data_IF_939307088822
#
_entry.id   IF_939307088822
#
_cell.length_a   1.000
_cell.length_b   1.000
_cell.length_c   1.000
_cell.angle_alpha   90.00
_cell.angle_beta   90.00
_cell.angle_gamma   90.00
#
_symmetry.space_group_name_H-M   'P 1'
#
loop_
_entity.id
_entity.type
_entity.pdbx_description
1 polymer ?
#
# COMPACT_ATOMS: atom_id res chain seq x y z
N UNK A 1 -6.99 -16.15 4.22
CA UNK A 1 -6.05 -17.15 3.43
C UNK A 1 -4.68 -16.19 2.78
N UNK A 2 -3.66 -16.93 3.42
CA UNK A 2 -2.85 -16.43 2.70
C UNK A 2 -2.19 -16.13 1.38
N UNK A 3 -1.92 -14.92 0.77
CA UNK A 3 -1.57 -14.78 -0.27
C UNK A 3 -0.74 -15.39 -1.21
N UNK A 4 -0.84 -16.06 -2.40
CA UNK A 4 0.11 -16.13 -3.46
C UNK A 4 1.67 -15.90 -3.11
N UNK A 5 2.54 -16.37 -3.50
CA UNK A 5 3.57 -15.75 -3.02
C UNK A 5 4.33 -15.08 -4.39
N UNK A 6 3.84 -15.30 -5.64
CA UNK A 6 3.78 -14.45 -6.43
C UNK A 6 2.92 -13.54 -6.90
N UNK A 7 2.13 -13.23 -5.87
CA UNK A 7 1.23 -12.02 -6.11
C UNK A 7 2.15 -10.35 -6.47
N UNK A 8 1.82 -9.74 -7.24
CA UNK A 8 2.34 -8.47 -7.88
C UNK A 8 2.86 -7.29 -6.67
N UNK A 9 1.38 -7.55 -5.56
CA UNK A 9 1.75 -6.56 -4.13
C UNK A 9 2.70 -7.13 -3.57
N UNK A 10 3.32 -8.34 -3.80
CA UNK A 10 4.09 -8.61 -2.78
C UNK A 10 5.45 -8.37 -2.58
N UNK A 11 5.89 -7.42 -2.12
CA UNK A 11 7.53 -7.02 -1.77
C UNK A 11 7.60 -5.36 -1.38
N UNK A 12 9.21 -4.70 -1.61
CA UNK A 12 8.94 -3.27 -0.99
C UNK A 12 8.26 -2.49 -1.96
N UNK A 13 7.75 -0.89 -1.71
CA UNK A 13 7.19 -0.42 -2.15
C UNK A 13 7.51 0.88 -1.73
N UNK A 14 7.54 1.96 -2.28
CA UNK A 14 7.84 3.55 -1.86
C UNK A 14 7.07 4.92 -2.66
N UNK A 15 6.09 5.22 -2.26
CA UNK A 15 5.58 6.46 -2.68
C UNK A 15 6.12 7.81 -2.00
N UNK A 16 6.38 8.50 -3.36
CA UNK A 16 6.77 10.10 -2.40
C UNK A 16 5.79 10.99 -2.91
N UNK A 17 5.04 11.86 -1.85
CA UNK A 17 3.66 12.74 -2.11
C UNK A 17 4.13 13.42 -2.83
N UNK A 18 2.97 14.49 -3.48
CA UNK A 18 2.78 14.91 -4.62
C UNK A 18 3.94 16.43 -4.26
N UNK A 19 3.86 16.58 -2.84
CA UNK A 19 4.84 18.34 -2.89
C UNK A 19 6.25 17.59 -2.60
N UNK A 20 6.42 16.54 -2.79
CA UNK A 20 8.33 15.91 -2.89
C UNK A 20 8.74 15.83 -1.73
N UNK A 21 8.15 16.18 -0.99
CA UNK A 21 8.62 16.65 0.62
C UNK A 21 8.90 15.80 1.94
N UNK A 22 8.32 14.32 1.43
CA UNK A 22 8.11 13.11 2.08
C UNK A 22 8.19 11.59 1.45
N UNK A 23 8.66 10.49 1.56
CA UNK A 23 8.35 9.53 1.02
C UNK A 23 7.63 8.48 1.97
N UNK A 24 7.20 7.38 1.56
CA UNK A 24 6.48 6.33 2.91
C UNK A 24 7.00 5.30 1.91
N UNK A 25 7.47 4.12 2.89
CA UNK A 25 7.75 2.67 2.36
C UNK A 25 6.79 1.57 2.73
N UNK A 26 6.25 0.84 2.08
CA UNK A 26 5.18 0.12 2.77
C UNK A 26 5.89 -1.54 1.83
N UNK A 27 5.96 -2.78 3.10
CA UNK A 27 6.59 -3.33 2.83
C UNK A 27 5.51 -4.76 3.52
N UNK A 28 5.20 -4.79 1.78
CA UNK A 28 3.96 -6.13 2.25
C UNK A 28 4.26 -7.64 2.16
N UNK A 29 3.65 -8.31 2.64
CA UNK A 29 4.59 -9.92 3.30
C UNK A 29 3.09 -10.66 2.69
N UNK A 30 3.36 -11.65 2.36
CA UNK A 30 2.87 -13.01 1.45
C UNK A 30 1.38 -13.43 2.82
N UNK A 31 1.70 -13.16 4.14
CA UNK A 31 1.38 -13.74 5.52
C UNK A 31 -0.34 -12.63 5.58
N UNK A 32 -0.02 -11.68 4.55
CA UNK A 32 -1.50 -10.80 4.83
C UNK A 32 -0.90 -9.57 5.87
N UNK A 33 -0.12 -9.15 6.09
CA UNK A 33 0.44 -8.08 6.79
C UNK A 33 1.51 -7.08 6.20
N UNK A 34 1.26 -5.68 6.54
CA UNK A 34 1.82 -4.73 5.60
C UNK A 34 2.71 -3.90 6.54
N UNK A 35 3.69 -3.45 6.57
CA UNK A 35 4.40 -2.50 7.39
C UNK A 35 4.99 -1.03 6.79
N UNK A 36 3.99 -0.26 6.98
CA UNK A 36 4.74 0.91 6.90
C UNK A 36 5.46 1.91 7.59
N UNK A 37 6.53 2.84 6.87
CA UNK A 37 7.05 3.57 7.23
C UNK A 37 7.21 4.80 7.19
N UNK A 38 6.61 5.70 7.57
CA UNK A 38 6.62 7.00 6.79
C UNK A 38 6.98 8.10 7.74
N UNK A 39 7.82 8.95 7.58
CA UNK A 39 8.84 9.98 8.35
C UNK A 39 9.35 8.99 9.85
N UNK A 40 8.51 9.28 10.84
CA UNK A 40 8.92 8.60 12.00
C UNK A 40 7.50 7.99 12.47
N UNK A 41 6.35 8.00 11.76
CA UNK A 41 5.33 6.72 11.58
C UNK A 41 5.56 5.42 11.40
N UNK A 42 5.52 4.53 12.15
CA UNK A 42 5.70 3.29 11.91
C UNK A 42 4.36 2.11 12.31
N UNK A 43 3.34 2.17 11.33
CA UNK A 43 2.29 1.29 11.32
C UNK A 43 2.50 -0.09 10.52
N UNK A 44 1.67 -0.93 10.99
CA UNK A 44 1.39 -2.04 10.92
C UNK A 44 0.41 -2.58 10.59
N UNK A 45 -0.18 -3.34 9.66
CA UNK A 45 -1.65 -3.43 9.18
C UNK A 45 -1.60 -4.70 8.55
N UNK A 46 -2.89 -5.36 8.62
CA UNK A 46 -3.27 -6.57 7.86
C UNK A 46 -3.96 -6.35 6.63
N UNK A 47 -3.98 -7.20 6.05
CA UNK A 47 -4.68 -6.71 4.42
C UNK A 47 -5.58 -8.02 4.02
N UNK A 48 -6.37 -7.82 3.07
CA UNK A 48 -6.99 -8.54 2.34
C UNK A 48 -6.98 -8.24 0.68
N UNK A 49 -6.44 -9.01 0.03
CA UNK A 49 -6.77 -8.50 -1.38
C UNK A 49 -7.08 -9.22 -2.54
N UNK A 50 -8.01 -9.18 -3.75
CA UNK A 50 -8.59 -10.18 -4.47
C UNK A 50 -7.57 -11.16 -4.97
N UNK A 51 -7.17 -12.02 -5.48
CA UNK A 51 -6.69 -13.24 -5.81
C UNK A 51 -5.90 -12.79 -7.44
N UNK A 52 -7.03 -11.89 -8.12
CA UNK A 52 -7.11 -11.34 -9.41
C UNK A 52 -7.70 -10.10 -9.72
N UNK A 53 -7.22 -9.42 -10.76
CA UNK A 53 -7.94 -8.33 -10.64
C UNK A 53 -9.42 -8.34 -11.49
N UNK A 54 -10.46 -7.26 -11.15
CA UNK A 54 -11.69 -7.48 -11.74
C UNK A 54 -11.32 -7.18 -13.46
N UNK A 55 -12.52 -7.17 -14.30
CA UNK A 55 -12.72 -6.50 -15.32
C UNK A 55 -12.03 -5.42 -16.10
N UNK A 56 -12.24 -4.24 -15.08
CA UNK A 56 -11.41 -3.19 -15.41
C UNK A 56 -9.94 -3.09 -15.03
N UNK A 57 -9.51 -4.16 -14.68
CA UNK A 57 -7.65 -4.14 -13.85
C UNK A 57 -7.65 -4.20 -12.55
N UNK A 58 -8.36 -3.77 -12.01
CA UNK A 58 -8.31 -3.38 -10.33
C UNK A 58 -7.95 -4.73 -9.26
N UNK A 59 -7.14 -4.40 -8.62
CA UNK A 59 -7.77 -5.59 -6.81
C UNK A 59 -8.42 -4.78 -6.03
N UNK A 60 -9.37 -5.42 -5.26
CA UNK A 60 -9.82 -5.12 -4.49
C UNK A 60 -8.82 -5.09 -2.87
N UNK A 61 -8.27 -4.42 -2.52
CA UNK A 61 -7.73 -4.46 -1.31
C UNK A 61 -9.12 -4.23 -0.51
N UNK A 62 -8.56 -4.86 1.23
CA UNK A 62 -9.21 -4.39 2.59
C UNK A 62 -8.09 -4.07 3.13
N UNK A 63 -7.49 -2.95 3.76
CA UNK A 63 -6.34 -2.71 4.65
C UNK A 63 -7.11 -2.26 6.20
N UNK A 64 -6.36 -3.07 7.15
CA UNK A 64 -6.95 -2.93 8.78
C UNK A 64 -5.64 -2.36 9.43
N UNK A 65 -5.36 -1.20 9.77
CA UNK A 65 -4.37 -0.60 11.00
C UNK A 65 -4.46 -1.48 12.10
N UNK A 66 -3.66 -2.29 12.86
CA UNK A 66 -3.64 -2.93 13.57
C UNK A 66 -2.32 -2.51 14.52
N UNK A 67 -1.78 -1.58 14.68
CA UNK A 67 -0.63 -0.97 15.19
C UNK A 67 -0.30 0.36 15.07
N UNK A 68 -0.36 1.07 15.52
CA UNK A 68 0.72 2.71 14.55
C UNK A 68 1.32 3.14 16.34
N UNK A 69 2.37 4.05 15.78
CA UNK A 69 3.57 4.68 17.18
C UNK A 69 2.92 5.65 17.23
N UNK A 70 1.71 6.05 16.70
CA UNK A 70 0.79 7.63 17.01
C UNK A 70 1.82 8.56 16.45
N UNK A 71 2.56 8.28 15.97
CA UNK A 71 3.38 9.59 14.95
C UNK A 71 2.95 9.78 14.22
N UNK A 72 2.90 11.17 13.01
CA UNK A 72 2.40 11.75 12.18
C UNK A 72 3.05 11.22 10.77
N UNK A 73 2.19 10.83 9.72
CA UNK A 73 2.33 10.30 8.79
C UNK A 73 3.46 11.38 7.46
N UNK A 74 3.08 11.08 6.59
CA UNK A 74 3.88 12.22 5.63
C UNK A 74 2.56 13.37 5.34
N UNK A 75 1.45 13.24 5.68
CA UNK A 75 0.45 14.30 5.05
C UNK A 75 0.41 14.81 6.50
N UNK A 76 1.20 14.64 7.41
CA UNK A 76 1.19 15.51 8.50
C UNK A 76 -0.34 14.92 9.51
N UNK A 77 -0.83 13.98 9.04
CA UNK A 77 -2.38 13.50 9.61
C UNK A 77 -1.38 11.74 10.92
N UNK A 78 -2.68 11.40 11.66
CA UNK A 78 -1.93 10.42 12.71
C UNK A 78 -3.10 9.35 12.23
N UNK A 79 -2.72 8.22 11.64
CA UNK A 79 -3.50 7.28 11.42
C UNK A 79 -3.94 6.40 12.19
N UNK A 80 -5.24 6.46 12.70
CA UNK A 80 -6.14 5.82 13.99
C UNK A 80 -6.04 4.06 13.57
N UNK A 81 -5.72 3.47 13.88
CA UNK A 81 -6.07 1.86 13.97
C UNK A 81 -7.50 1.29 14.34
N UNK A 82 -7.53 0.41 13.32
CA UNK A 82 -8.67 -0.64 13.68
C UNK A 82 -10.16 -0.22 13.20
N UNK A 83 -9.88 0.67 12.38
CA UNK A 83 -10.80 1.12 10.67
C UNK A 83 -10.49 0.30 9.70
N UNK A 84 -11.08 -0.66 9.35
CA UNK A 84 -10.60 -1.46 7.88
C UNK A 84 -11.13 -0.03 6.63
N UNK A 85 -10.24 -0.29 6.15
CA UNK A 85 -10.16 0.61 4.80
C UNK A 85 -10.05 -0.04 3.57
N UNK A 86 -11.08 0.05 2.41
CA UNK A 86 -10.94 -0.68 1.24
C UNK A 86 -10.45 0.14 0.00
N UNK A 87 -9.61 -0.41 -0.87
CA UNK A 87 -9.08 0.65 -1.65
C UNK A 87 -8.54 -0.59 -3.08
N UNK A 88 -8.75 0.31 -3.85
CA UNK A 88 -8.85 -0.25 -5.61
C UNK A 88 -7.32 -0.07 -5.93
N UNK A 89 -6.42 -1.42 -6.09
CA UNK A 89 -5.04 -1.54 -6.97
C UNK A 89 -5.05 -1.76 -8.18
N UNK A 90 -4.35 -0.78 -9.35
CA UNK A 90 -3.77 -0.83 -10.13
C UNK A 90 -2.83 -1.03 -10.69
N UNK A 91 -1.76 -2.27 -11.22
CA UNK A 91 -0.78 -2.59 -11.43
C UNK A 91 -0.13 -2.06 -12.97
N UNK A 92 0.55 -1.56 -13.12
CA UNK A 92 1.11 -0.98 -14.44
C UNK A 92 1.58 -2.35 -14.95
N UNK A 93 2.19 -2.63 -16.34
CA UNK A 93 2.69 -3.71 -16.88
C UNK A 93 3.69 -4.48 -17.20
N UNK A 94 4.49 -3.28 -16.47
CA UNK A 94 6.14 -3.50 -16.08
C UNK A 94 5.98 -4.02 -14.74
N UNK A 95 4.99 -4.56 -13.67
CA UNK A 95 5.05 -4.75 -12.67
C UNK A 95 5.86 -4.31 -11.51
N UNK A 96 6.50 -3.19 -11.81
CA UNK A 96 7.04 -2.10 -10.88
C UNK A 96 6.70 -1.03 -10.09
N UNK A 97 5.13 -0.85 -10.87
CA UNK A 97 4.64 0.44 -10.62
C UNK A 97 2.87 -0.15 -10.18
N UNK A 98 2.62 0.68 -9.42
CA UNK A 98 0.94 0.83 -9.45
C UNK A 98 0.45 1.59 -8.46
N UNK A 99 -0.47 1.96 -8.73
CA UNK A 99 -1.36 3.19 -8.11
C UNK A 99 -2.75 2.56 -6.86
N UNK A 100 -3.06 3.03 -6.03
CA UNK A 100 -3.95 2.93 -5.34
C UNK A 100 -5.08 3.66 -5.25
N UNK A 101 -6.13 3.74 -5.58
CA UNK A 101 -7.65 4.17 -5.62
C UNK A 101 -8.56 3.79 -4.58
N UNK A 102 -9.34 5.13 -4.08
CA UNK A 102 -10.63 4.93 -3.37
C UNK A 102 -11.72 4.26 -3.75
N UNK A 103 -11.77 4.23 -5.51
CA UNK A 103 -12.60 3.59 -6.16
C UNK A 103 -12.30 2.76 -7.29
N UNK A 104 -13.03 1.80 -7.72
CA UNK A 104 -12.33 1.39 -9.14
C UNK A 104 -12.97 2.51 -10.69
N UNK A 105 -12.08 3.45 -10.62
CA UNK A 105 -11.34 4.30 -11.25
C UNK A 105 -10.24 5.28 -11.37
N UNK A 106 -9.46 6.02 -11.91
CA UNK A 106 -8.32 6.41 -11.69
C UNK A 106 -8.70 7.90 -12.14
N UNK A 107 -9.71 8.34 -11.26
CA UNK A 107 -9.99 9.86 -11.23
C UNK A 107 -9.36 9.39 -9.45
N UNK A 108 -9.39 9.30 -8.65
CA UNK A 108 -9.12 9.39 -7.30
C UNK A 108 -8.28 8.22 -6.75
N UNK A 109 -6.95 8.65 -7.13
CA UNK A 109 -5.72 7.53 -6.70
C UNK A 109 -4.48 8.72 -6.53
N UNK A 110 -3.54 7.77 -5.56
CA UNK A 110 -2.61 8.31 -4.92
C UNK A 110 -1.61 7.05 -5.64
N UNK A 111 0.01 7.70 -6.28
CA UNK A 111 1.01 7.06 -6.45
C UNK A 111 1.41 7.97 -7.54
N UNK A 112 2.70 7.43 -7.93
CA UNK A 112 2.81 5.60 -8.47
C UNK A 112 3.93 5.24 -7.06
N UNK A 113 3.21 4.45 -6.87
CA UNK A 113 4.24 2.89 -5.81
C UNK A 113 5.10 2.56 -6.67
N UNK A 114 6.52 3.13 -6.44
CA UNK A 114 7.94 2.55 -7.25
C UNK A 114 8.31 0.69 -6.43
N UNK A 115 8.23 0.08 -6.92
CA UNK A 115 8.97 -1.17 -6.62
C UNK A 115 10.40 -0.65 -6.02
N UNK A 116 10.97 -0.80 -4.82
CA UNK A 116 12.39 -0.85 -4.22
C UNK A 116 12.61 -2.19 -4.84
N UNK A 117 14.08 -2.64 -5.53
CA UNK A 117 14.39 -3.55 -5.50
C UNK A 117 15.95 -3.90 -4.68
N UNK A 118 15.92 -4.30 -3.32
CA UNK A 118 17.32 -4.23 -2.80
C UNK A 118 16.95 -4.40 -1.43
N UNK A 119 17.42 -4.63 -0.18
CA UNK A 119 17.70 -4.15 0.90
C UNK A 119 17.32 -2.53 1.24
N UNK A 120 16.32 -1.96 0.71
CA UNK A 120 15.30 -1.30 1.42
C UNK A 120 15.40 -0.90 3.17
N UNK A 121 16.37 -0.91 3.82
CA UNK A 121 16.62 -0.76 5.04
C UNK A 121 17.70 -1.90 5.23
#
# INVERSE_FOLDING_TARGET
>A
MPLRSDHPLIGTWRITLPDGSCSETYRVRADGTTLVFSREEVAESVFTISDQPDKDGFYEETDTIVKDNGKRDCSGEVTAPGKPITNYLQFHPSGNLFVMCVERSLDRCIGPFIRVRGKAI
#
